data_IF_692889444933
#
_entry.id   IF_692889444933
#
_cell.length_a   1.000
_cell.length_b   1.000
_cell.length_c   1.000
_cell.angle_alpha   90.00
_cell.angle_beta   90.00
_cell.angle_gamma   90.00
#
_symmetry.space_group_name_H-M   'P 1'
#
loop_
_entity.id
_entity.type
_entity.pdbx_description
1 polymer ?
#
# COMPACT_ATOMS: atom_id res chain seq x y z
N UNK A 1 -14.46 -10.69 -26.09
CA UNK A 1 -15.12 -9.81 -25.22
C UNK A 1 -14.88 -10.75 -23.95
N UNK A 2 -14.40 -10.13 -22.70
CA UNK A 2 -14.01 -11.22 -21.59
C UNK A 2 -15.79 -10.88 -21.02
N UNK A 3 -15.86 -11.87 -19.98
CA UNK A 3 -16.91 -12.28 -18.97
C UNK A 3 -17.14 -10.94 -18.12
N UNK A 4 -16.10 -9.86 -17.98
CA UNK A 4 -15.82 -9.02 -17.06
C UNK A 4 -16.53 -7.40 -17.28
N UNK A 5 -15.61 -7.81 -19.09
CA UNK A 5 -16.47 -6.89 -20.14
C UNK A 5 -17.89 -6.67 -20.21
N UNK A 6 -18.40 -7.73 -20.13
CA UNK A 6 -20.03 -8.28 -20.24
C UNK A 6 -20.95 -7.27 -19.01
N UNK A 7 -20.12 -8.13 -17.98
CA UNK A 7 -20.87 -7.79 -16.87
C UNK A 7 -20.62 -6.38 -16.32
N UNK A 8 -19.40 -5.65 -16.61
CA UNK A 8 -19.57 -4.36 -16.38
C UNK A 8 -20.54 -3.48 -16.93
N UNK A 9 -21.03 -4.05 -18.52
CA UNK A 9 -21.80 -3.50 -18.95
C UNK A 9 -23.33 -3.64 -19.29
N UNK A 10 -23.48 -4.96 -18.21
CA UNK A 10 -24.71 -5.37 -17.88
C UNK A 10 -25.11 -4.23 -16.72
N UNK A 11 -23.95 -4.02 -16.07
CA UNK A 11 -23.82 -3.56 -14.25
C UNK A 11 -23.47 -2.65 -14.01
N UNK A 12 -23.82 -1.12 -14.16
CA UNK A 12 -22.40 -0.30 -14.78
C UNK A 12 -22.07 0.25 -13.31
N UNK A 13 -23.29 0.61 -12.78
CA UNK A 13 -22.79 0.85 -11.33
C UNK A 13 -22.80 -0.18 -10.16
N UNK A 14 -23.46 -1.48 -10.25
CA UNK A 14 -23.48 -2.58 -9.01
C UNK A 14 -21.95 -3.04 -9.18
N UNK A 15 -20.89 -2.97 -10.69
CA UNK A 15 -19.47 -3.46 -10.44
C UNK A 15 -18.65 -2.47 -9.48
N UNK A 16 -19.24 -1.13 -9.71
CA UNK A 16 -17.72 -0.28 -8.49
C UNK A 16 -17.88 -0.44 -7.14
N UNK A 17 -20.29 -0.46 -6.93
CA UNK A 17 -20.29 -0.74 -5.70
C UNK A 17 -19.74 -2.29 -5.31
N UNK A 18 -20.03 -3.30 -5.38
CA UNK A 18 -19.44 -4.53 -5.46
C UNK A 18 -17.67 -4.32 -4.71
N UNK A 19 -17.12 -3.68 -6.37
CA UNK A 19 -15.43 -3.54 -5.77
C UNK A 19 -15.05 -2.91 -4.71
N UNK A 20 -15.79 -1.54 -4.07
CA UNK A 20 -16.11 -0.85 -3.03
C UNK A 20 -16.06 -1.49 -1.54
N UNK A 21 -17.01 -2.71 -1.77
CA UNK A 21 -17.08 -3.32 -0.50
C UNK A 21 -16.40 -4.66 -0.71
N UNK A 22 -15.69 -4.80 -1.18
CA UNK A 22 -14.80 -5.97 -1.67
C UNK A 22 -13.21 -4.48 -1.02
N UNK A 23 -12.99 -3.96 -1.53
CA UNK A 23 -11.82 -2.86 -0.83
C UNK A 23 -11.95 -2.27 0.55
N UNK A 24 -13.27 -2.52 1.05
CA UNK A 24 -13.56 -2.27 2.21
C UNK A 24 -13.21 -3.42 3.17
N UNK A 25 -13.64 -4.65 2.89
CA UNK A 25 -12.96 -6.02 3.64
C UNK A 25 -11.79 -6.23 3.48
N UNK A 26 -10.92 -5.34 2.18
CA UNK A 26 -9.19 -5.92 1.88
C UNK A 26 -8.50 -4.91 2.91
N UNK A 27 -9.24 -3.53 3.20
CA UNK A 27 -8.69 -2.81 3.71
C UNK A 27 -8.81 -3.00 5.02
N UNK A 28 -9.56 -3.94 5.81
CA UNK A 28 -10.15 -4.19 7.12
C UNK A 28 -8.81 -5.28 7.46
N UNK A 29 -9.02 -6.56 6.75
CA UNK A 29 -8.13 -6.93 6.67
C UNK A 29 -6.34 -6.38 6.96
N UNK A 30 -5.76 -5.80 5.65
CA UNK A 30 -4.70 -4.78 5.79
C UNK A 30 -4.52 -4.07 6.99
N UNK A 31 -5.56 -3.43 7.75
CA UNK A 31 -5.42 -2.72 9.21
C UNK A 31 -4.71 -3.50 10.08
N UNK A 32 -5.57 -4.62 10.45
CA UNK A 32 -4.55 -5.91 10.99
C UNK A 32 -3.33 -6.17 10.54
N UNK A 33 -3.03 -6.63 9.49
CA UNK A 33 -1.76 -6.70 8.81
C UNK A 33 -0.79 -5.88 9.39
N UNK A 34 -1.14 -4.24 9.20
CA UNK A 34 -0.10 -2.89 9.47
C UNK A 34 -0.19 -3.30 11.02
N UNK A 35 -1.06 -3.65 11.71
CA UNK A 35 -0.65 -3.79 13.57
C UNK A 35 0.08 -4.51 13.75
N UNK A 36 -0.27 -6.11 13.70
CA UNK A 36 0.71 -7.20 14.01
C UNK A 36 1.91 -7.02 13.12
N UNK A 37 2.05 -7.29 12.29
CA UNK A 37 3.22 -7.50 11.44
C UNK A 37 4.57 -6.62 11.97
N UNK A 38 4.33 -5.54 12.07
CA UNK A 38 5.94 -4.93 13.02
C UNK A 38 6.08 -5.67 14.02
N UNK A 39 5.23 -6.36 14.87
CA UNK A 39 5.67 -6.83 16.50
C UNK A 39 6.06 -8.26 16.20
N UNK A 40 5.36 -8.74 15.10
CA UNK A 40 5.86 -10.39 14.34
C UNK A 40 7.10 -10.33 13.76
N UNK A 41 7.73 -9.24 13.08
CA UNK A 41 8.88 -9.33 12.26
C UNK A 41 9.63 -9.13 13.19
N UNK A 42 9.69 -7.84 14.61
CA UNK A 42 10.43 -7.65 15.53
C UNK A 42 10.98 -8.73 16.32
N UNK A 43 9.74 -9.61 16.77
CA UNK A 43 10.23 -10.52 17.51
C UNK A 43 9.37 -10.04 19.00
N UNK A 44 8.76 -9.76 18.79
CA UNK A 44 8.35 -9.42 20.19
C UNK A 44 7.55 -10.07 20.90
N UNK A 45 7.43 -10.29 22.67
CA UNK A 45 7.02 -11.58 23.10
C UNK A 45 5.93 -11.15 23.21
N UNK A 46 4.61 -12.24 22.22
CA UNK A 46 2.76 -12.27 22.72
C UNK A 46 2.90 -11.34 21.18
N UNK A 47 3.52 -11.17 20.27
CA UNK A 47 2.94 -10.37 19.00
C UNK A 47 1.87 -11.59 18.33
N UNK A 48 1.90 -13.03 18.97
CA UNK A 48 1.01 -14.11 18.19
C UNK A 48 1.32 -14.07 16.77
N UNK A 49 0.68 -14.39 16.01
CA UNK A 49 0.25 -14.45 14.19
C UNK A 49 -0.60 -13.45 13.45
N UNK A 50 -1.09 -13.53 12.44
CA UNK A 50 -1.84 -12.67 11.73
C UNK A 50 -3.27 -13.08 11.94
N UNK A 51 -3.80 -14.51 12.47
CA UNK A 51 -5.30 -14.94 12.33
C UNK A 51 -5.36 -14.89 13.66
N UNK A 52 -4.54 -15.51 14.61
CA UNK A 52 -4.92 -15.66 16.04
C UNK A 52 -3.73 -14.62 17.17
N UNK A 53 -4.55 -14.24 18.31
CA UNK A 53 -6.19 -13.96 18.75
C UNK A 53 -7.14 -13.43 17.43
N UNK A 54 -8.05 -13.74 17.62
CA UNK A 54 -8.91 -13.05 17.05
C UNK A 54 -9.01 -11.55 17.54
N UNK A 55 -9.61 -10.67 16.46
CA UNK A 55 -9.72 -9.18 16.62
C UNK A 55 -10.60 -8.74 18.29
N UNK A 56 -9.69 -7.99 18.96
CA UNK A 56 -10.27 -7.94 20.12
C UNK A 56 -10.03 -6.08 21.16
N UNK A 57 -10.50 -6.12 21.53
CA UNK A 57 -10.68 -4.64 21.87
C UNK A 57 -8.78 -4.48 22.91
N UNK A 58 -8.55 -3.47 23.12
CA UNK A 58 -6.77 -3.74 23.80
C UNK A 58 -7.14 -3.42 24.99
N UNK A 59 -8.69 -2.86 25.49
CA UNK A 59 -8.46 -2.29 26.99
C UNK A 59 -8.92 -3.67 27.86
N UNK A 60 -10.62 -4.14 27.26
CA UNK A 60 -11.45 -5.01 28.04
C UNK A 60 -11.18 -6.35 27.48
N UNK A 61 -10.59 -6.54 26.19
CA UNK A 61 -9.84 -8.29 25.98
C UNK A 61 -11.40 -8.54 25.29
N UNK A 62 -12.27 -7.86 25.21
CA UNK A 62 -13.25 -8.32 24.79
C UNK A 62 -13.14 -9.10 23.20
N UNK A 63 -13.68 -10.03 22.71
CA UNK A 63 -13.48 -10.41 21.41
C UNK A 63 -14.65 -10.07 20.42
N UNK A 64 -14.31 -9.13 19.20
CA UNK A 64 -14.90 -8.78 18.29
C UNK A 64 -16.07 -9.71 17.57
N UNK A 65 -17.58 -9.51 17.84
CA UNK A 65 -18.61 -10.43 17.44
C UNK A 65 -18.26 -9.89 15.82
N UNK A 66 -18.88 -10.31 14.48
CA UNK A 66 -18.96 -10.48 13.50
C UNK A 66 -19.36 -9.26 13.09
N UNK A 67 -20.76 -8.65 13.38
CA UNK A 67 -21.19 -7.58 12.87
C UNK A 67 -20.10 -6.20 13.74
N UNK A 68 -19.47 -6.43 14.86
CA UNK A 68 -18.48 -5.70 15.26
C UNK A 68 -17.11 -5.44 14.28
N UNK A 69 -16.95 -6.41 13.38
CA UNK A 69 -15.91 -6.56 12.75
C UNK A 69 -16.18 -5.89 11.22
N UNK A 70 -17.40 -5.71 10.74
CA UNK A 70 -18.25 -5.21 9.31
C UNK A 70 -17.50 -3.77 8.81
N UNK A 71 -16.45 -4.24 7.89
CA UNK A 71 -15.93 -2.62 7.74
C UNK A 71 -16.80 -1.29 7.24
N UNK A 72 -16.15 -0.40 7.86
CA UNK A 72 -17.02 0.98 7.73
C UNK A 72 -18.32 1.11 8.77
N UNK A 73 -18.99 0.02 8.50
CA UNK A 73 -20.36 0.14 9.08
C UNK A 73 -20.45 -0.05 10.62
N UNK A 74 -19.63 -0.59 11.13
CA UNK A 74 -19.44 -1.58 12.43
C UNK A 74 -19.15 0.33 13.25
N UNK A 75 -17.86 0.76 12.78
CA UNK A 75 -17.23 1.85 13.42
C UNK A 75 -18.19 3.01 13.37
N UNK A 76 -18.77 3.26 12.39
CA UNK A 76 -20.12 4.69 12.02
C UNK A 76 -21.65 4.03 13.32
N UNK A 77 -21.83 2.75 13.21
CA UNK A 77 -22.91 2.60 14.25
C UNK A 77 -22.38 2.66 15.91
N UNK A 78 -20.94 2.07 16.05
CA UNK A 78 -20.69 2.42 17.16
C UNK A 78 -19.91 3.66 17.83
N UNK A 79 -20.33 4.78 16.31
CA UNK A 79 -18.99 5.95 16.83
C UNK A 79 -18.04 5.75 17.08
N UNK A 80 -17.16 4.90 16.31
CA UNK A 80 -15.88 5.22 16.67
C UNK A 80 -15.73 4.77 18.23
N UNK A 81 -16.55 3.38 19.36
CA UNK A 81 -16.24 3.33 20.17
C UNK A 81 -16.79 1.64 20.78
N UNK A 82 -15.91 1.19 21.51
CA UNK A 82 -16.16 -0.31 21.78
C UNK A 82 -17.60 -0.78 22.38
N UNK A 83 -17.87 -1.40 21.93
CA UNK A 83 -19.44 -1.61 22.71
C UNK A 83 -19.65 -2.37 24.05
N UNK A 84 -18.64 -2.34 24.21
CA UNK A 84 -18.53 -2.98 25.72
C UNK A 84 -17.91 -2.30 26.81
N UNK A 85 -17.03 -1.53 26.28
CA UNK A 85 -16.17 -0.85 27.60
C UNK A 85 -15.96 1.03 27.20
N UNK A 86 -16.72 1.35 26.12
CA UNK A 86 -16.92 3.19 25.27
C UNK A 86 -15.51 3.43 25.12
N UNK A 87 -14.45 2.12 24.97
CA UNK A 87 -12.88 2.99 24.79
C UNK A 87 -13.39 3.53 23.22
N UNK A 88 -12.35 4.62 23.00
CA UNK A 88 -12.46 5.02 21.45
C UNK A 88 -11.11 4.31 20.83
N UNK A 89 -12.37 3.76 19.63
CA UNK A 89 -11.44 2.81 18.54
C UNK A 89 -10.99 3.65 17.28
N UNK A 90 -9.30 3.48 17.34
CA UNK A 90 -8.60 4.67 16.57
C UNK A 90 -9.09 4.94 14.86
N UNK A 91 -9.55 6.27 14.71
CA UNK A 91 -9.35 6.76 13.39
C UNK A 91 -8.85 5.81 12.12
N UNK A 92 -7.81 6.02 12.75
CA UNK A 92 -6.64 5.35 11.25
C UNK A 92 -7.51 3.98 10.64
N UNK A 93 -7.78 3.07 11.46
CA UNK A 93 -8.28 2.06 11.04
C UNK A 93 -9.54 1.98 10.38
N UNK A 94 -10.71 3.35 10.45
CA UNK A 94 -11.77 3.20 9.65
C UNK A 94 -11.52 4.38 8.50
N UNK A 95 -10.10 4.76 8.30
CA UNK A 95 -9.49 5.24 7.55
C UNK A 95 -8.71 4.61 6.17
N UNK A 96 -8.31 3.49 6.89
CA UNK A 96 -7.93 2.65 6.22
C UNK A 96 -8.94 1.25 4.94
N UNK A 97 -9.53 1.64 5.97
CA UNK A 97 -11.19 0.82 5.32
C UNK A 97 -11.59 1.85 3.92
N UNK A 98 -11.88 3.16 4.35
CA UNK A 98 -12.73 3.65 3.79
C UNK A 98 -11.87 4.11 2.50
N UNK A 99 -10.16 4.64 2.93
CA UNK A 99 -9.61 4.74 1.59
C UNK A 99 -9.31 3.22 0.77
N UNK A 100 -9.18 2.33 0.99
CA UNK A 100 -9.49 1.05 0.64
C UNK A 100 -10.64 0.59 -0.37
N UNK A 101 -11.80 1.01 0.52
CA UNK A 101 -13.28 1.42 -0.38
C UNK A 101 -13.76 1.90 -1.35
N UNK A 102 -13.16 2.92 -1.49
CA UNK A 102 -12.82 4.20 -1.99
C UNK A 102 -12.08 4.17 -3.58
N UNK A 103 -11.05 3.23 -2.94
CA UNK A 103 -9.80 3.26 -4.15
C UNK A 103 -10.26 2.32 -4.97
N UNK A 104 -11.07 1.08 -4.35
CA UNK A 104 -11.29 -0.02 -5.32
C UNK A 104 -12.62 0.51 -6.13
N UNK A 105 -13.69 1.02 -5.10
CA UNK A 105 -14.71 1.47 -6.10
C UNK A 105 -14.71 2.63 -7.37
N UNK A 106 -13.88 3.45 -7.19
CA UNK A 106 -13.21 4.61 -8.46
C UNK A 106 -12.39 4.06 -9.07
N UNK A 107 -11.30 3.27 -9.05
CA UNK A 107 -10.33 2.24 -10.07
C UNK A 107 -11.70 1.35 -10.84
N UNK A 108 -12.50 0.77 -10.16
CA UNK A 108 -13.37 -0.33 -10.73
C UNK A 108 -14.16 0.89 -11.67
N UNK A 109 -14.54 2.22 -11.22
CA UNK A 109 -15.13 3.11 -12.27
C UNK A 109 -14.71 3.67 -13.10
N UNK A 110 -13.56 3.81 -13.28
CA UNK A 110 -12.35 4.71 -14.09
C UNK A 110 -11.26 3.80 -15.14
N UNK A 111 -11.49 2.92 -14.97
CA UNK A 111 -10.48 1.88 -15.40
C UNK A 111 -11.08 0.81 -16.54
N UNK A 112 -10.81 1.17 -17.71
CA UNK A 112 -11.68 -0.01 -18.99
C UNK A 112 -11.22 -1.08 -19.14
N UNK A 113 -9.85 -1.25 -18.43
CA UNK A 113 -8.96 -2.82 -18.54
C UNK A 113 -9.31 -3.41 -17.36
N UNK A 114 -9.96 -4.51 -17.39
CA UNK A 114 -10.40 -5.52 -16.11
C UNK A 114 -8.67 -6.33 -15.76
N UNK A 115 -8.24 -6.30 -16.45
CA UNK A 115 -6.51 -7.03 -16.44
C UNK A 115 -5.90 -5.84 -15.70
N UNK A 116 -5.36 -5.01 -16.27
CA UNK A 116 -5.14 -3.75 -15.50
C UNK A 116 -5.49 -3.06 -13.80
N UNK A 117 -6.75 -3.53 -13.91
CA UNK A 117 -7.27 -3.36 -12.75
C UNK A 117 -7.12 -4.41 -11.66
N UNK A 118 -7.06 -5.26 -11.76
CA UNK A 118 -6.61 -6.35 -11.13
C UNK A 118 -5.43 -6.32 -10.92
N UNK A 119 -4.57 -6.16 -11.58
CA UNK A 119 -3.15 -5.40 -11.08
C UNK A 119 -2.61 -4.68 -10.13
N UNK A 120 -3.94 -3.65 -10.68
CA UNK A 120 -3.21 -2.23 -10.10
C UNK A 120 -4.33 -2.63 -8.30
N UNK A 121 -4.70 -3.49 -8.12
CA UNK A 121 -5.67 -3.80 -6.65
C UNK A 121 -4.45 -4.79 -5.89
N UNK A 122 -4.17 -5.65 -6.71
CA UNK A 122 -2.70 -6.78 -6.33
C UNK A 122 -2.04 -5.82 -5.85
N UNK A 123 -1.35 -4.88 -6.54
CA UNK A 123 -0.04 -3.68 -6.48
C UNK A 123 -0.43 -2.50 -4.95
N UNK A 124 -1.67 -2.36 -5.12
CA UNK A 124 -2.19 -1.55 -4.16
C UNK A 124 -2.05 -2.55 -2.15
N UNK A 125 -2.64 -3.42 -2.90
CA UNK A 125 -2.66 -4.83 -1.22
C UNK A 125 -1.34 -5.03 -0.76
N UNK A 126 -0.67 -4.82 -1.75
CA UNK A 126 0.89 -4.96 -0.25
C UNK A 126 1.52 -3.30 -0.65
N UNK A 127 0.96 -2.36 -0.98
CA UNK A 127 1.55 -1.20 -1.28
C UNK A 127 1.10 -0.14 0.42
N UNK A 128 -0.30 -0.68 0.52
CA UNK A 128 -1.03 0.23 1.15
C UNK A 128 -0.43 -0.47 3.07
N UNK A 129 -0.30 -1.69 3.17
CA UNK A 129 0.26 -2.20 4.69
C UNK A 129 1.79 -1.40 4.67
N UNK A 130 2.42 -1.88 3.44
CA UNK A 130 4.13 -1.26 3.62
C UNK A 130 4.10 0.12 3.75
N UNK A 131 3.04 0.95 2.97
CA UNK A 131 3.12 3.07 3.16
C UNK A 131 2.69 2.53 4.91
N UNK A 132 1.91 2.44 5.92
CA UNK A 132 1.12 2.13 6.97
C UNK A 132 2.27 1.95 7.83
N UNK A 133 2.78 0.84 7.75
CA UNK A 133 3.86 0.00 8.58
C UNK A 133 4.69 1.18 8.57
N UNK A 134 5.59 1.56 6.92
CA UNK A 134 6.64 2.32 7.21
C UNK A 134 6.17 3.70 7.98
N UNK A 135 5.35 4.47 7.81
CA UNK A 135 5.09 5.59 8.37
C UNK A 135 4.99 5.82 9.58
N UNK A 136 4.45 4.95 10.70
CA UNK A 136 4.51 4.15 12.05
C UNK A 136 5.76 3.78 12.69
N UNK A 137 6.45 2.92 11.68
CA UNK A 137 7.30 2.35 12.74
C UNK A 137 8.35 2.18 11.87
N UNK A 138 8.70 3.06 10.88
CA UNK A 138 9.68 3.20 9.98
C UNK A 138 10.09 2.22 9.02
N UNK A 139 9.79 1.05 9.28
CA UNK A 139 10.09 -0.49 8.85
C UNK A 139 9.35 -0.44 7.24
N UNK A 140 9.93 -1.47 6.54
CA UNK A 140 9.58 -2.04 5.08
C UNK A 140 10.01 -3.49 5.10
N UNK A 141 9.27 -4.17 5.63
CA UNK A 141 8.89 -5.70 6.29
C UNK A 141 9.66 -6.32 4.72
N UNK A 142 10.73 -7.75 4.84
CA UNK A 142 10.90 -8.38 3.55
C UNK A 142 9.59 -9.62 3.04
N UNK A 143 9.05 -9.72 4.14
CA UNK A 143 7.91 -11.04 4.25
C UNK A 143 6.52 -10.10 2.92
N UNK A 144 6.56 -9.17 2.78
CA UNK A 144 5.54 -7.96 1.97
C UNK A 144 6.88 -7.60 0.83
N UNK A 145 7.49 -6.84 0.79
CA UNK A 145 8.41 -6.26 -0.61
C UNK A 145 9.12 -7.39 -1.50
N UNK A 146 9.32 -8.58 -0.43
CA UNK A 146 9.87 -9.47 -1.48
C UNK A 146 8.87 -10.21 -2.55
N UNK A 147 7.62 -10.57 -2.03
CA UNK A 147 6.61 -11.29 -2.61
C UNK A 147 5.93 -10.28 -3.38
N UNK A 148 5.72 -9.09 -3.17
CA UNK A 148 5.42 -7.96 -4.34
C UNK A 148 6.49 -7.42 -5.77
N UNK A 149 7.39 -7.79 -4.80
CA UNK A 149 8.62 -7.84 -6.42
C UNK A 149 8.50 -8.80 -7.45
N UNK A 150 8.41 -9.77 -6.70
CA UNK A 150 8.05 -11.53 -7.31
C UNK A 150 6.63 -11.21 -8.30
N UNK A 151 5.46 -11.09 -7.64
CA UNK A 151 4.24 -10.58 -8.24
C UNK A 151 4.19 -9.69 -9.38
N UNK A 152 4.86 -8.66 -9.33
CA UNK A 152 5.37 -8.04 -10.49
C UNK A 152 6.30 -8.75 -11.43
N UNK A 153 6.87 -9.39 -11.42
CA UNK A 153 7.89 -10.05 -12.44
C UNK A 153 7.17 -11.15 -13.04
N UNK A 154 6.45 -11.99 -12.39
CA UNK A 154 5.40 -12.96 -12.42
C UNK A 154 4.32 -12.81 -13.33
N UNK A 155 3.45 -11.02 -12.88
CA UNK A 155 2.62 -10.64 -13.79
C UNK A 155 3.14 -10.26 -15.51
N UNK A 156 4.46 -9.72 -15.57
CA UNK A 156 5.12 -9.49 -16.43
C UNK A 156 5.37 -10.56 -17.60
N UNK A 157 5.64 -12.07 -17.16
CA UNK A 157 5.80 -13.10 -17.27
C UNK A 157 4.32 -13.85 -17.94
N UNK A 158 3.60 -13.32 -18.02
CA UNK A 158 2.03 -13.70 -18.29
C UNK A 158 1.10 -12.77 -19.12
N UNK A 159 1.73 -11.61 -18.91
CA UNK A 159 1.12 -10.32 -19.16
C UNK A 159 1.80 -9.58 -20.08
N UNK A 160 1.81 -9.62 -21.46
CA UNK A 160 3.23 -9.37 -22.27
C UNK A 160 2.73 -7.77 -22.56
N UNK A 161 2.29 -6.88 -21.82
CA UNK A 161 2.25 -5.06 -21.83
C UNK A 161 3.09 -4.82 -21.74
N UNK A 162 4.32 -5.49 -20.67
CA UNK A 162 5.79 -4.94 -20.59
C UNK A 162 6.21 -5.77 -21.02
N UNK A 163 7.53 -6.07 -21.53
CA UNK A 163 8.37 -6.98 -21.76
C UNK A 163 9.16 -7.38 -20.29
N UNK A 164 9.59 -8.75 -20.22
CA UNK A 164 9.72 -9.27 -18.90
C UNK A 164 11.55 -8.91 -18.57
N UNK A 165 11.79 -8.18 -19.51
CA UNK A 165 13.36 -7.79 -19.36
C UNK A 165 13.19 -6.64 -19.19
N UNK A 166 12.24 -5.76 -19.47
CA UNK A 166 12.23 -4.44 -18.99
C UNK A 166 11.63 -4.49 -17.59
N UNK A 167 10.98 -5.18 -17.23
CA UNK A 167 10.53 -5.36 -15.59
C UNK A 167 11.78 -6.05 -14.66
N UNK A 168 12.58 -6.77 -15.51
CA UNK A 168 13.94 -7.16 -14.73
C UNK A 168 15.12 -6.00 -14.47
N UNK A 169 15.11 -5.63 -15.61
CA UNK A 169 16.11 -4.20 -15.92
C UNK A 169 15.70 -3.10 -15.06
N UNK A 170 14.21 -3.06 -14.49
CA UNK A 170 13.23 -2.23 -13.32
C UNK A 170 13.52 -2.19 -12.05
N UNK A 171 13.58 -3.76 -11.59
CA UNK A 171 14.03 -4.11 -10.39
C UNK A 171 15.25 -3.44 -9.85
N UNK A 172 16.46 -4.48 -10.68
CA UNK A 172 17.71 -4.16 -11.21
C UNK A 172 18.46 -2.39 -10.49
N UNK A 173 17.35 -1.42 -11.46
CA UNK A 173 17.67 -0.07 -11.91
C UNK A 173 17.17 0.25 -10.72
N UNK A 174 15.89 -0.38 -10.11
CA UNK A 174 15.72 0.37 -8.93
C UNK A 174 16.26 0.44 -7.69
N UNK A 175 16.57 -0.65 -7.27
CA UNK A 175 17.57 -1.03 -6.16
C UNK A 175 18.70 -0.27 -5.99
N UNK A 176 19.48 -0.31 -7.28
CA UNK A 176 20.75 -0.03 -7.33
C UNK A 176 21.22 2.23 -7.35
N UNK A 177 19.61 2.16 -7.97
CA UNK A 177 19.50 3.84 -8.07
C UNK A 177 19.38 4.81 -6.49
N UNK A 178 18.86 4.21 -5.70
CA UNK A 178 18.86 4.38 -4.28
C UNK A 178 20.43 4.10 -3.37
N UNK A 179 20.27 2.50 -4.04
CA UNK A 179 21.27 2.49 -2.99
C UNK A 179 22.94 2.95 -3.65
N UNK A 180 23.02 3.18 -4.88
CA UNK A 180 24.33 4.60 -4.83
C UNK A 180 23.98 5.72 -4.44
N UNK A 181 22.74 6.25 -4.69
CA UNK A 181 22.48 7.53 -3.94
C UNK A 181 22.69 7.11 -2.45
N UNK A 182 22.86 6.36 -1.68
CA UNK A 182 22.91 6.16 -0.34
C UNK A 182 24.43 6.00 -0.22
N UNK A 183 25.20 5.53 -0.88
CA UNK A 183 26.22 5.56 -1.07
C UNK A 183 26.99 6.66 -1.04
N UNK A 184 27.05 7.97 -1.90
CA UNK A 184 27.28 8.98 -2.28
C UNK A 184 26.81 9.67 -1.74
N UNK A 185 25.62 9.96 -0.94
CA UNK A 185 25.48 10.63 0.54
C UNK A 185 26.26 10.15 1.83
N UNK A 186 26.33 8.89 1.86
CA UNK A 186 27.56 8.54 3.25
C UNK A 186 29.10 9.01 3.20
N UNK A 187 29.64 8.92 1.91
CA UNK A 187 30.60 9.20 1.56
C UNK A 187 30.92 10.67 1.72
N UNK A 188 30.12 11.54 1.08
CA UNK A 188 29.89 13.19 1.21
C UNK A 188 30.09 13.54 2.77
N UNK A 189 28.68 13.07 3.68
CA UNK A 189 28.08 13.44 4.86
C UNK A 189 28.97 12.69 5.78
N UNK A 190 29.09 11.64 5.89
CA UNK A 190 29.15 10.63 6.81
C UNK A 190 28.09 10.04 7.85
N UNK A 191 26.62 10.63 7.04
CA UNK A 191 25.81 10.53 7.56
C UNK A 191 24.61 9.19 7.11
N UNK A 192 23.83 8.47 7.33
CA UNK A 192 22.78 7.75 7.18
C UNK A 192 21.96 8.67 6.36
N UNK A 193 21.55 8.42 5.15
CA UNK A 193 20.39 9.16 4.50
C UNK A 193 18.95 8.40 4.41
N UNK A 194 18.78 7.60 3.97
CA UNK A 194 18.06 6.72 3.44
C UNK A 194 17.97 5.02 4.09
N UNK A 195 17.06 4.62 4.01
CA UNK A 195 16.61 3.33 4.72
C UNK A 195 16.98 1.78 3.60
N UNK A 196 17.21 0.99 4.08
CA UNK A 196 17.69 -0.13 2.73
C UNK A 196 16.36 -0.71 2.65
N UNK A 197 14.83 -0.34 3.50
CA UNK A 197 13.84 -0.77 2.98
C UNK A 197 13.15 -0.21 1.63
N UNK A 198 13.79 0.77 0.91
CA UNK A 198 13.33 1.93 0.60
C UNK A 198 14.22 1.20 -1.20
N UNK A 199 14.71 0.69 -1.14
CA UNK A 199 15.49 0.37 -2.39
C UNK A 199 14.91 -0.67 -2.69
N UNK A 200 14.34 -1.87 -1.77
CA UNK A 200 13.84 -2.94 -1.78
C UNK A 200 12.19 -2.08 -2.03
N UNK A 201 11.98 -1.57 -1.93
CA UNK A 201 10.21 -0.87 -2.54
C UNK A 201 10.49 -0.88 -3.50
N UNK A 202 11.60 0.34 -3.73
CA UNK A 202 11.59 0.68 -5.08
C UNK A 202 12.19 -0.11 -6.29
N UNK A 203 12.77 -1.22 -5.91
CA UNK A 203 13.22 -2.16 -7.04
C UNK A 203 11.78 -3.03 -7.01
N UNK A 204 11.11 -3.24 -6.41
CA UNK A 204 9.53 -3.94 -6.49
C UNK A 204 8.67 -2.85 -7.44
N UNK A 205 8.76 -1.64 -7.24
CA UNK A 205 8.02 -0.95 -8.17
C UNK A 205 8.94 -0.56 -9.77
N UNK A 206 9.67 -1.26 -9.60
CA UNK A 206 10.59 -1.43 -11.03
C UNK A 206 10.20 -2.34 -11.65
N UNK A 207 10.23 -3.83 -11.13
CA UNK A 207 9.67 -4.60 -11.47
C UNK A 207 8.07 -4.97 -12.22
N UNK A 208 7.28 -3.67 -11.27
CA UNK A 208 6.01 -3.21 -11.89
C UNK A 208 5.65 -2.48 -12.79
N UNK A 209 6.40 -1.35 -12.95
CA UNK A 209 6.40 -0.28 -14.12
C UNK A 209 7.58 -0.30 -14.98
N UNK A 210 8.45 -1.07 -15.20
CA UNK A 210 9.70 -0.84 -15.83
C UNK A 210 10.81 0.28 -15.29
N UNK A 211 11.75 -0.37 -15.70
CA UNK A 211 12.86 0.78 -15.65
C UNK A 211 12.73 2.05 -16.45
N UNK A 212 12.29 2.53 -17.32
CA UNK A 212 11.51 3.75 -17.99
C UNK A 212 10.65 4.32 -17.19
N UNK A 213 9.65 3.76 -16.05
CA UNK A 213 8.73 4.55 -15.09
C UNK A 213 9.31 4.95 -13.64
N UNK A 214 11.26 4.69 -13.52
CA UNK A 214 11.94 5.03 -12.44
C UNK A 214 12.06 6.44 -12.12
N UNK A 215 12.68 7.29 -12.93
CA UNK A 215 12.65 8.55 -12.64
C UNK A 215 11.50 9.35 -12.34
N UNK A 216 10.29 9.15 -12.66
CA UNK A 216 8.94 9.31 -12.81
C UNK A 216 8.69 9.25 -11.11
N UNK A 217 8.87 8.04 -10.86
CA UNK A 217 8.52 7.83 -9.69
C UNK A 217 9.49 8.07 -8.31
N UNK A 218 10.63 8.27 -8.65
CA UNK A 218 11.54 8.57 -8.04
C UNK A 218 11.45 10.25 -7.42
N UNK A 219 10.82 11.21 -8.50
CA UNK A 219 10.52 12.42 -8.81
C UNK A 219 9.50 12.75 -8.27
N UNK A 220 8.77 12.10 -8.02
CA UNK A 220 7.12 12.54 -7.62
C UNK A 220 7.06 11.77 -6.74
N UNK A 221 7.95 10.98 -5.87
CA UNK A 221 8.14 10.33 -4.50
C UNK A 221 8.92 11.34 -3.26
N UNK A 222 9.96 12.13 -4.52
CA UNK A 222 10.45 13.19 -3.75
C UNK A 222 9.80 14.47 -3.39
N UNK A 223 8.64 15.04 -4.84
CA UNK A 223 8.07 16.31 -4.47
C UNK A 223 6.86 15.64 -3.50
N UNK A 224 6.65 14.58 -3.49
CA UNK A 224 4.95 14.75 -2.64
C UNK A 224 5.73 14.32 -0.97
N UNK A 225 6.99 13.55 -1.11
CA UNK A 225 7.92 14.01 0.50
C UNK A 225 8.11 15.83 0.86
N UNK A 226 8.59 16.11 -0.17
CA UNK A 226 9.05 17.66 0.36
C UNK A 226 7.59 18.24 0.71
N UNK A 227 6.74 17.70 -0.35
CA UNK A 227 5.47 19.00 0.33
C UNK A 227 5.27 18.35 1.45
N UNK A 228 4.79 17.17 1.90
CA UNK A 228 4.76 15.92 3.41
C UNK A 228 5.27 17.21 4.28
N UNK A 229 7.13 17.09 3.91
CA UNK A 229 7.48 17.82 5.40
C UNK A 229 7.05 18.81 5.64
N UNK A 230 6.89 19.75 4.57
CA UNK A 230 6.18 21.42 4.73
C UNK A 230 5.13 21.28 4.99
N UNK A 231 3.91 20.59 5.25
CA UNK A 231 2.67 20.21 5.69
C UNK A 231 3.15 20.34 7.16
N UNK A 232 3.50 19.06 7.38
CA UNK A 232 3.52 18.95 8.74
C UNK A 232 4.83 19.02 9.84
N UNK A 233 5.75 19.86 9.28
CA UNK A 233 6.78 21.04 9.97
C UNK A 233 5.44 22.06 10.15
N UNK A 234 4.82 22.60 9.27
CA UNK A 234 4.06 23.51 10.06
C UNK A 234 3.15 23.16 11.20
N UNK A 235 2.39 21.66 11.53
CA UNK A 235 1.68 21.35 12.24
C UNK A 235 2.20 21.21 13.28
N UNK A 236 3.66 20.64 13.49
CA UNK A 236 4.36 19.85 14.80
C UNK A 236 6.06 20.41 14.33
N UNK A 237 6.34 21.70 15.14
CA UNK A 237 8.32 21.83 15.32
C UNK A 237 8.91 21.08 15.60
N UNK A 238 8.86 19.66 16.78
CA UNK A 238 9.77 18.64 16.60
C UNK A 238 10.39 18.26 15.55
N UNK A 239 11.53 17.71 15.48
CA UNK A 239 12.58 16.82 14.62
C UNK A 239 12.11 15.91 13.62
N UNK A 240 10.71 15.94 12.81
CA UNK A 240 10.22 14.96 12.13
C UNK A 240 11.26 14.11 11.08
N UNK A 241 11.35 12.84 11.82
CA UNK A 241 12.13 12.04 11.00
C UNK A 241 10.48 11.21 9.74
N UNK A 242 11.04 11.65 8.63
CA UNK A 242 10.09 11.46 7.50
C UNK A 242 10.16 9.97 6.92
N UNK A 243 9.17 8.78 7.03
CA UNK A 243 9.55 8.06 6.27
C UNK A 243 9.50 8.11 5.20
N UNK A 244 10.12 7.27 4.43
CA UNK A 244 9.98 7.79 2.73
C UNK A 244 8.84 6.71 1.88
N UNK A 245 8.78 5.54 2.24
CA UNK A 245 8.17 4.41 2.03
C UNK A 245 6.27 5.06 1.35
N UNK A 246 6.11 5.59 2.20
CA UNK A 246 4.10 5.85 1.91
C UNK A 246 4.65 6.86 0.51
N UNK A 247 5.41 7.71 0.05
CA UNK A 247 5.49 8.44 -0.98
C UNK A 247 5.80 7.66 -2.20
N UNK A 248 6.77 7.02 -2.13
CA UNK A 248 7.13 5.98 -3.07
C UNK A 248 6.23 5.41 -3.12
N UNK A 249 5.34 4.45 -2.60
CA UNK A 249 3.90 3.78 -2.68
C UNK A 249 3.16 4.47 -3.45
N UNK A 250 2.87 5.48 -2.81
CA UNK A 250 2.08 6.49 -3.76
C UNK A 250 2.41 6.87 -5.04
N UNK A 251 3.65 7.33 -5.17
CA UNK A 251 4.26 7.71 -6.34
C UNK A 251 3.98 6.31 -7.64
N UNK A 252 4.63 5.33 -6.83
CA UNK A 252 4.03 3.77 -7.40
C UNK A 252 2.61 3.60 -8.17
N UNK A 253 2.00 4.22 -7.43
CA UNK A 253 0.15 3.85 -7.53
C UNK A 253 0.17 5.08 -8.86
N UNK A 254 0.56 6.18 -8.53
CA UNK A 254 -0.34 7.03 -9.62
C UNK A 254 0.75 6.61 -11.09
N UNK A 255 1.77 6.57 -10.93
CA UNK A 255 2.54 6.01 -12.09
C UNK A 255 2.33 4.89 -12.64
N UNK A 256 1.65 3.70 -12.02
CA UNK A 256 1.14 2.61 -12.41
C UNK A 256 -0.21 2.91 -12.98
N UNK A 257 -0.94 3.63 -12.73
CA UNK A 257 -2.52 3.98 -13.14
C UNK A 257 -2.14 4.72 -14.35
N UNK A 258 -1.35 5.88 -14.95
CA UNK A 258 -0.71 6.75 -15.35
C UNK A 258 -0.58 6.14 -16.55
N UNK A 259 0.63 4.36 -16.84
CA UNK A 259 0.65 3.74 -18.01
C UNK A 259 -0.40 3.03 -17.91
N UNK A 260 -1.33 2.76 -17.36
CA UNK A 260 -2.49 1.64 -17.68
C UNK A 260 -3.50 2.94 -18.61
N UNK A 261 -3.49 4.17 -18.59
CA UNK A 261 -3.91 4.91 -19.57
C UNK A 261 -3.36 5.05 -20.79
N UNK A 262 -1.86 5.01 -20.81
CA UNK A 262 -1.33 4.87 -21.58
C UNK A 262 -1.07 4.12 -22.73
N UNK A 263 -1.75 2.11 -22.24
CA UNK A 263 -1.59 1.78 -23.09
C UNK A 263 -2.92 1.48 -23.53
N UNK A 264 -4.01 2.48 -23.67
CA UNK A 264 -5.23 2.41 -24.17
C UNK A 264 -5.05 3.27 -25.30
N UNK A 265 -4.44 4.28 -25.61
CA UNK A 265 -4.02 5.20 -26.63
C UNK A 265 -2.73 5.28 -27.53
#
# INVERSE_FOLDING_TARGET
MNTFSLIREACPVSFPIMSAILGGIMGSFLGVVAERLPGIVMDEEGSGNLLFPASHCPVCQHTLAAWENIPLVSWLLLRGRCHQCGTTIPLRLFLIEFISALFFGVTAWCMPDVQGLFSLWLLALFLLPLAMIDWQHQLLPDCLTQPLLWAGLLLHAFDHRLPLQDALFGAVAGYLSLWLLYWAFRLLTGREGLGYGDFKLLAALGAWCGWQALPSIELAAALSGIAGYFALNNLNKNNLTISFGPYLSFAGIVVFIGQQFAFIF
#
